data_IF_330391501986
#
_entry.id   IF_330391501986
#
_cell.length_a   1.000
_cell.length_b   1.000
_cell.length_c   1.000
_cell.angle_alpha   90.00
_cell.angle_beta   90.00
_cell.angle_gamma   90.00
#
_symmetry.space_group_name_H-M   'P 1'
#
loop_
_entity.id
_entity.type
_entity.pdbx_description
1 polymer ?
#
# COMPACT_ATOMS: atom_id res chain seq x y z
N UNK A 1 -13.86 16.61 -6.79
CA UNK A 1 -14.54 16.46 -7.74
C UNK A 1 -15.50 16.64 -8.86
N UNK A 2 -16.63 17.22 -8.33
CA UNK A 2 -17.56 18.11 -9.31
C UNK A 2 -16.55 19.71 -9.44
N UNK A 3 -16.36 20.07 -8.82
CA UNK A 3 -15.56 21.36 -9.26
C UNK A 3 -14.19 21.12 -10.16
N UNK A 4 -13.74 20.15 -10.31
CA UNK A 4 -12.97 19.81 -11.42
C UNK A 4 -13.89 18.94 -12.68
N UNK A 5 -14.87 18.66 -12.99
CA UNK A 5 -15.12 18.49 -14.05
C UNK A 5 -15.33 16.93 -13.91
N UNK A 6 -15.01 16.11 -12.86
CA UNK A 6 -14.26 14.59 -13.18
C UNK A 6 -15.06 13.71 -12.53
N UNK A 7 -16.69 14.35 -12.26
CA UNK A 7 -17.57 13.30 -11.78
C UNK A 7 -18.15 11.90 -12.42
N UNK A 8 -17.61 12.12 -14.21
CA UNK A 8 -17.70 11.18 -14.75
C UNK A 8 -16.90 9.96 -14.80
N UNK A 9 -15.57 10.48 -14.41
CA UNK A 9 -14.57 9.67 -14.12
C UNK A 9 -13.76 9.43 -12.84
N UNK A 10 -14.61 9.51 -11.46
CA UNK A 10 -13.91 9.34 -10.25
C UNK A 10 -15.56 9.29 -9.29
N UNK A 11 -15.24 7.47 -8.91
CA UNK A 11 -16.23 7.42 -7.89
C UNK A 11 -16.24 7.59 -6.70
N UNK A 12 -16.98 8.14 -5.84
CA UNK A 12 -16.48 7.54 -4.53
C UNK A 12 -17.49 6.09 -3.81
N UNK A 13 -16.41 5.31 -3.37
CA UNK A 13 -16.81 4.45 -2.16
C UNK A 13 -16.67 4.58 -1.22
N UNK A 14 -18.06 3.44 -0.33
CA UNK A 14 -17.57 3.61 0.82
C UNK A 14 -18.60 2.84 1.36
N UNK A 15 -18.04 1.96 2.80
CA UNK A 15 -18.58 0.86 3.29
C UNK A 15 -18.70 -0.49 3.01
N UNK A 16 -17.36 -0.65 2.20
CA UNK A 16 -17.15 -1.44 1.57
C UNK A 16 -17.31 -3.17 2.15
N UNK A 17 -17.61 -4.14 1.85
CA UNK A 17 -16.94 -5.02 2.58
C UNK A 17 -15.35 -5.85 2.70
N UNK A 18 -14.89 -6.96 3.02
CA UNK A 18 -13.40 -7.21 2.86
C UNK A 18 -13.54 -7.52 1.34
N UNK A 19 -14.59 -8.79 1.41
CA UNK A 19 -14.63 -9.41 -0.37
C UNK A 19 -14.69 -8.37 -1.35
N UNK A 20 -15.91 -7.33 -1.17
CA UNK A 20 -15.25 -6.28 -2.14
C UNK A 20 -14.02 -5.66 -2.43
N UNK A 21 -13.51 -4.84 -1.16
CA UNK A 21 -12.33 -4.24 -1.31
C UNK A 21 -10.61 -4.91 -1.81
N UNK A 22 -11.11 -6.75 -1.88
CA UNK A 22 -9.83 -7.35 -2.31
C UNK A 22 -10.15 -7.77 -3.72
N UNK A 23 -11.69 -7.33 -4.15
CA UNK A 23 -12.11 -7.06 -5.57
C UNK A 23 -11.73 -6.03 -6.48
N UNK A 24 -11.80 -4.93 -5.27
CA UNK A 24 -10.95 -3.43 -6.32
C UNK A 24 -9.54 -3.43 -5.78
N UNK A 25 -8.86 -3.92 -4.92
CA UNK A 25 -7.40 -4.15 -5.01
C UNK A 25 -6.71 -5.32 -6.41
N UNK A 26 -7.59 -6.06 -6.36
CA UNK A 26 -7.25 -7.01 -7.54
C UNK A 26 -7.74 -6.31 -8.99
N UNK A 27 -8.63 -5.78 -9.14
CA UNK A 27 -8.77 -5.18 -10.42
C UNK A 27 -8.15 -3.80 -10.75
N UNK A 28 -7.53 -3.64 -9.80
CA UNK A 28 -6.94 -1.86 -9.92
C UNK A 28 -5.42 -2.11 -10.21
N UNK A 29 -5.23 -0.87 -11.16
CA UNK A 29 -4.16 -1.41 -12.23
C UNK A 29 -2.39 -0.56 -11.05
N UNK A 30 -3.09 0.45 -10.17
CA UNK A 30 -2.31 1.27 -9.01
C UNK A 30 -3.53 1.65 -7.69
N UNK A 31 -3.18 1.23 -6.39
CA UNK A 31 -3.95 1.59 -5.58
C UNK A 31 -2.57 2.73 -4.65
N UNK A 32 -2.98 4.46 -4.55
CA UNK A 32 -2.65 5.53 -4.42
C UNK A 32 -2.95 5.82 -3.20
N UNK A 33 -2.21 5.62 -1.31
CA UNK A 33 -1.68 6.05 -0.41
C UNK A 33 -1.21 7.15 -0.13
N UNK A 34 -1.28 8.56 -0.47
CA UNK A 34 -0.61 9.40 -0.14
C UNK A 34 -0.85 9.92 1.50
N UNK A 35 -1.08 8.91 2.22
CA UNK A 35 -1.46 9.61 3.88
C UNK A 35 -0.13 10.60 4.49
N UNK A 36 -0.53 11.31 5.30
CA UNK A 36 0.48 12.29 5.75
C UNK A 36 1.03 11.53 7.28
N UNK A 37 0.43 10.74 7.82
CA UNK A 37 0.61 9.74 9.11
C UNK A 37 -0.27 8.60 9.28
N UNK A 38 0.91 7.55 9.15
CA UNK A 38 0.05 6.27 9.58
C UNK A 38 0.61 5.57 10.50
N UNK A 39 0.06 4.66 11.62
CA UNK A 39 0.93 3.86 12.54
C UNK A 39 1.25 2.67 12.00
N UNK A 40 0.63 2.51 11.38
CA UNK A 40 1.53 0.78 10.24
C UNK A 40 1.17 1.12 8.98
N UNK A 41 -0.03 1.34 8.14
CA UNK A 41 -0.32 1.00 6.73
C UNK A 41 -0.58 -0.47 6.28
N UNK A 42 -1.86 -0.70 6.63
CA UNK A 42 -2.12 -2.17 6.81
C UNK A 42 -2.93 -1.67 5.04
N UNK A 43 -3.71 -0.85 4.56
CA UNK A 43 -4.05 -0.71 3.38
C UNK A 43 -2.96 -0.92 2.20
N UNK A 44 -1.88 -0.50 2.80
CA UNK A 44 -0.19 -1.09 1.50
C UNK A 44 -0.91 -2.58 1.91
N UNK A 45 -0.47 -3.25 3.16
CA UNK A 45 0.28 -4.36 2.67
C UNK A 45 -1.29 -5.18 1.85
N UNK A 46 -2.41 -4.36 2.22
CA UNK A 46 -3.65 -5.57 1.56
C UNK A 46 -3.64 -5.43 0.58
N UNK A 47 -3.46 -4.63 -0.24
CA UNK A 47 -3.10 -3.89 -1.42
C UNK A 47 -1.96 -4.98 -2.20
N UNK A 48 -0.98 -4.89 -1.69
CA UNK A 48 0.26 -5.86 -2.02
C UNK A 48 -0.08 -7.32 -1.95
N UNK A 49 -0.69 -7.48 -0.98
CA UNK A 49 -1.53 -8.95 -0.67
C UNK A 49 -2.09 -9.34 -1.94
N UNK A 50 -2.83 -9.01 -2.41
CA UNK A 50 -4.02 -8.54 -3.49
C UNK A 50 -2.96 -8.53 -5.05
N UNK A 51 -1.70 -8.39 -5.22
CA UNK A 51 -1.02 -8.08 -6.28
C UNK A 51 -1.13 -6.49 -6.60
N UNK A 52 -2.03 -5.99 -6.37
CA UNK A 52 -1.85 -4.33 -6.56
C UNK A 52 -0.46 -3.89 -6.33
N UNK A 53 -0.01 -2.94 -7.89
CA UNK A 53 1.33 -1.81 -7.74
C UNK A 53 0.69 -0.89 -6.65
N UNK A 54 1.81 -0.39 -5.94
CA UNK A 54 1.79 0.39 -4.69
C UNK A 54 2.31 1.76 -4.88
N UNK A 55 1.89 2.91 -4.61
CA UNK A 55 2.13 4.10 -4.33
C UNK A 55 2.00 4.35 -3.45
N UNK A 56 2.79 4.65 -2.21
CA UNK A 56 2.37 5.55 -1.13
C UNK A 56 3.42 6.44 -0.72
N UNK A 57 2.84 6.88 0.50
CA UNK A 57 4.19 8.11 1.17
C UNK A 57 4.81 7.53 1.71
N UNK A 58 6.30 8.73 1.69
CA UNK A 58 7.62 8.50 2.24
C UNK A 58 7.47 8.56 3.66
N UNK A 59 6.39 9.08 4.50
CA UNK A 59 5.92 8.90 5.55
C UNK A 59 5.51 7.86 6.56
N UNK A 60 6.27 8.61 8.15
CA UNK A 60 5.58 7.74 9.10
C UNK A 60 6.27 5.90 9.40
N UNK A 61 5.09 4.91 9.69
CA UNK A 61 5.82 4.00 9.08
C UNK A 61 5.89 3.19 7.78
N UNK A 62 5.20 4.03 6.67
CA UNK A 62 5.03 3.95 5.35
C UNK A 62 6.26 2.65 4.70
N UNK A 63 7.58 4.05 4.60
CA UNK A 63 8.96 3.15 4.38
C UNK A 63 9.26 1.52 4.92
N UNK A 64 9.03 1.38 5.86
CA UNK A 64 9.36 0.40 6.59
C UNK A 64 8.20 -0.83 6.02
N UNK A 65 7.05 -0.29 6.22
CA UNK A 65 5.89 -1.48 5.43
C UNK A 65 6.06 -1.74 4.63
N UNK A 66 6.27 -0.69 3.51
CA UNK A 66 6.53 -1.01 1.87
C UNK A 66 7.73 -1.59 0.94
N UNK A 67 9.08 -0.66 1.92
CA UNK A 67 10.44 -1.03 1.50
C UNK A 67 10.50 -0.87 0.23
N UNK A 68 10.94 -1.65 -0.88
CA UNK A 68 11.30 -1.63 -2.35
C UNK A 68 9.80 -2.02 -3.11
N UNK A 69 8.96 -3.29 -2.79
CA UNK A 69 7.38 -3.29 -3.35
C UNK A 69 7.21 -2.02 -3.51
N UNK A 70 6.93 -0.84 -2.92
CA UNK A 70 6.29 0.31 -3.53
C UNK A 70 6.65 1.37 -3.94
N UNK A 71 6.08 2.17 -5.03
CA UNK A 71 6.74 3.59 -5.37
C UNK A 71 6.31 4.63 -4.21
N UNK A 72 7.77 5.34 -3.09
CA UNK A 72 7.81 5.94 -2.28
C UNK A 72 7.58 7.75 -2.93
N UNK A 73 6.61 8.37 -2.28
CA UNK A 73 6.63 10.08 -2.79
C UNK A 73 6.32 10.37 -1.66
N UNK A 74 6.58 11.87 -1.51
CA UNK A 74 5.98 13.02 -0.75
C UNK A 74 4.98 13.46 -0.80
N UNK A 75 4.14 13.17 0.38
CA UNK A 75 2.58 13.29 0.53
C UNK A 75 2.41 14.80 -0.19
N UNK A 76 2.90 15.78 0.37
CA UNK A 76 2.94 17.26 -0.12
C UNK A 76 3.21 17.80 -1.04
N UNK A 77 3.91 16.73 -1.90
CA UNK A 77 4.08 16.86 -3.49
C UNK A 77 3.31 16.32 -4.47
N UNK A 78 2.06 16.81 -5.17
CA UNK A 78 0.98 16.48 -5.84
C UNK A 78 1.83 16.04 -7.49
N UNK A 79 2.77 17.08 -7.53
CA UNK A 79 3.45 16.94 -9.03
C UNK A 79 4.48 15.60 -8.98
N UNK A 80 4.78 14.84 -8.23
CA UNK A 80 5.36 13.78 -7.59
C UNK A 80 4.88 12.74 -7.71
N UNK A 81 3.49 12.77 -7.45
CA UNK A 81 2.65 11.98 -7.40
C UNK A 81 2.03 11.75 -8.97
N UNK A 82 1.73 12.73 -9.70
CA UNK A 82 0.98 12.03 -10.75
C UNK A 82 2.16 12.39 -11.59
N UNK A 83 3.38 12.11 -11.52
CA UNK A 83 5.08 11.71 -12.35
C UNK A 83 5.30 10.74 -12.18
N UNK A 84 5.27 9.79 -11.03
CA UNK A 84 5.01 8.61 -10.69
C UNK A 84 3.78 7.72 -11.34
N UNK A 85 2.45 8.10 -10.98
CA UNK A 85 1.83 7.51 -11.69
C UNK A 85 1.54 7.40 -13.00
N UNK A 86 1.86 8.67 -13.73
CA UNK A 86 1.95 8.24 -15.47
C UNK A 86 3.52 7.44 -15.41
N UNK A 87 4.04 7.39 -14.78
CA UNK A 87 5.50 6.18 -15.11
C UNK A 87 5.08 4.92 -14.79
N UNK A 88 4.16 4.45 -13.81
CA UNK A 88 3.66 3.29 -13.59
C UNK A 88 2.44 2.83 -14.41
N UNK A 89 1.09 3.88 -14.51
CA UNK A 89 0.60 3.35 -15.35
C UNK A 89 0.81 3.69 -17.01
N UNK A 90 2.11 3.96 -17.39
CA UNK A 90 2.40 3.65 -18.56
C UNK A 90 3.58 1.96 -19.09
N UNK A 91 3.63 1.63 -17.75
CA UNK A 91 5.25 1.04 -17.79
C UNK A 91 4.25 -1.02 -17.30
N UNK A 92 3.85 -1.54 -18.24
CA UNK A 92 3.35 -2.84 -17.78
C UNK A 92 4.20 -3.86 -17.09
N UNK A 93 5.57 -3.59 -17.52
CA UNK A 93 6.80 -4.29 -16.92
C UNK A 93 7.21 -3.47 -15.85
N UNK A 94 6.63 -2.46 -15.16
CA UNK A 94 7.09 -1.87 -14.43
C UNK A 94 5.73 -2.37 -12.70
N UNK A 95 4.74 -2.27 -13.62
CA UNK A 95 3.35 -3.16 -12.82
C UNK A 95 3.66 -4.36 -12.82
N UNK A 96 4.33 -5.38 -13.56
CA UNK A 96 4.51 -6.84 -13.24
C UNK A 96 5.55 -7.13 -12.32
N UNK A 97 6.38 -5.77 -12.28
CA UNK A 97 7.45 -5.96 -11.10
C UNK A 97 7.25 -5.77 -9.78
N UNK A 98 6.10 -4.70 -9.56
CA UNK A 98 5.71 -4.18 -8.00
C UNK A 98 4.50 -4.83 -7.83
N UNK A 99 3.51 -6.17 -8.77
CA UNK A 99 2.96 -7.04 -8.58
C UNK A 99 3.81 -8.03 -7.71
N UNK A 100 5.06 -8.64 -8.37
CA UNK A 100 5.39 -9.57 -7.51
C UNK A 100 6.54 -8.94 -5.98
N UNK A 101 7.05 -8.34 -6.55
CA UNK A 101 7.86 -7.46 -5.00
C UNK A 101 6.34 -7.62 -4.14
N UNK A 102 5.60 -6.92 -4.19
CA UNK A 102 4.70 -6.56 -3.63
C UNK A 102 3.79 -7.65 -2.89
N UNK A 103 3.65 -8.79 -3.62
CA UNK A 103 2.80 -9.91 -2.77
C UNK A 103 4.21 -10.62 -2.34
N UNK A 104 5.66 -10.69 -2.62
CA UNK A 104 6.82 -11.36 -1.52
C UNK A 104 6.49 -10.41 -0.65
N UNK A 105 6.82 -9.07 -0.66
CA UNK A 105 6.65 -8.21 0.58
C UNK A 105 5.72 -8.28 1.90
N UNK A 106 4.31 -8.49 1.19
CA UNK A 106 3.10 -8.93 1.96
C UNK A 106 3.03 -10.37 3.01
N UNK A 107 3.97 -11.12 2.24
CA UNK A 107 4.54 -12.16 3.19
C UNK A 107 5.44 -12.41 3.92
N UNK A 108 5.87 -11.20 4.21
CA UNK A 108 6.89 -11.06 5.47
C UNK A 108 5.77 -10.90 7.08
N UNK A 109 4.56 -10.60 6.50
CA UNK A 109 4.06 -9.67 7.53
C UNK A 109 2.93 -10.70 7.70
N UNK A 110 3.18 -11.77 8.46
CA UNK A 110 2.08 -12.77 8.85
C UNK A 110 1.39 -12.93 10.80
N UNK A 111 0.75 -13.22 10.44
CA UNK A 111 0.50 -13.22 12.43
C UNK A 111 1.28 -14.44 13.29
N UNK A 112 1.50 -15.84 12.80
CA UNK A 112 2.28 -16.39 13.59
C UNK A 112 3.77 -15.80 13.77
N UNK A 113 4.17 -14.86 12.79
CA UNK A 113 5.54 -14.34 13.18
C UNK A 113 5.23 -12.96 14.26
N UNK A 114 4.45 -12.36 14.00
CA UNK A 114 4.32 -11.19 14.85
C UNK A 114 4.44 -11.65 16.16
N UNK A 115 3.40 -12.63 16.41
CA UNK A 115 3.04 -13.64 17.64
C UNK A 115 4.39 -13.79 18.21
N UNK A 116 5.25 -14.63 17.56
CA UNK A 116 6.40 -14.99 18.10
C UNK A 116 7.57 -13.91 18.67
N UNK A 117 7.56 -13.07 17.29
CA UNK A 117 8.66 -12.00 18.03
C UNK A 117 7.68 -10.54 19.42
N UNK A 118 6.30 -11.05 19.53
CA UNK A 118 6.11 -10.18 20.76
C UNK A 118 5.91 -11.11 21.95
N UNK A 119 5.70 -12.63 21.94
CA UNK A 119 6.80 -13.70 23.02
C UNK A 119 7.86 -13.42 23.05
N UNK A 120 8.81 -13.16 22.42
CA UNK A 120 10.58 -12.99 22.23
C UNK A 120 11.19 -12.01 22.45
N UNK A 121 9.82 -10.54 22.93
CA UNK A 121 9.76 -9.59 23.71
C UNK A 121 9.29 -9.49 24.91
N UNK A 122 8.37 -10.18 25.33
CA UNK A 122 8.00 -10.32 26.64
C UNK A 122 9.03 -11.16 27.63
N UNK A 123 9.39 -12.51 27.08
CA UNK A 123 10.60 -13.40 27.72
C UNK A 123 11.71 -12.74 27.64
N UNK A 124 12.12 -11.61 26.84
CA UNK A 124 13.81 -10.82 27.16
C UNK A 124 13.03 -9.76 28.26
N UNK A 125 12.10 -8.93 28.43
CA UNK A 125 11.88 -7.84 29.16
C UNK A 125 11.64 -8.59 30.44
N UNK A 126 10.92 -9.97 30.99
CA UNK A 126 11.10 -10.77 32.19
C UNK A 126 12.03 -11.47 32.75
N UNK A 127 13.27 -11.09 32.11
CA UNK A 127 14.27 -11.75 32.55
C UNK A 127 14.37 -13.21 32.17
N UNK A 128 13.68 -13.81 31.57
CA UNK A 128 13.80 -15.20 31.23
C UNK A 128 14.24 -15.67 30.24
#
# INVERSE_FOLDING_TARGET
>A
IERRGLSAQAKLVSLLSDAELVTYYQQATVFVFPSLYEGFGLPVLEAMGCGCPVICSNAASLPEVAGEAAVLVDPRRPDQLAEELTRVLGSAALQSTMRARGLAKAQEFVWERTARQTVAVYERTVGR
#
